data_IF_813204376264
#
_entry.id   IF_813204376264
#
_cell.length_a   1.000
_cell.length_b   1.000
_cell.length_c   1.000
_cell.angle_alpha   90.00
_cell.angle_beta   90.00
_cell.angle_gamma   90.00
#
_symmetry.space_group_name_H-M   'P 1'
#
loop_
_entity.id
_entity.type
_entity.pdbx_description
1 polymer ?
#
# COMPACT_ATOMS: atom_id res chain seq x y z
N UNK A 1 -8.68 4.90 -8.91
CA UNK A 1 -7.20 4.75 -9.13
C UNK A 1 -7.10 6.19 -9.53
N UNK A 2 -7.46 7.08 -10.52
CA UNK A 2 -7.16 8.29 -10.20
C UNK A 2 -6.89 9.20 -9.13
N UNK A 3 -8.41 9.23 -8.00
CA UNK A 3 -8.28 9.95 -6.98
C UNK A 3 -7.54 9.45 -5.72
N UNK A 4 -6.82 8.22 -5.97
CA UNK A 4 -5.80 7.62 -5.22
C UNK A 4 -4.30 8.30 -5.74
N UNK A 5 -4.04 8.77 -7.23
CA UNK A 5 -3.11 9.75 -8.06
C UNK A 5 -3.05 10.88 -7.59
N UNK A 6 -4.42 11.56 -7.11
CA UNK A 6 -4.57 12.91 -6.96
C UNK A 6 -4.06 13.04 -5.09
N UNK A 7 -4.20 12.04 -4.54
CA UNK A 7 -3.92 12.37 -3.19
C UNK A 7 -2.28 12.24 -2.87
N UNK A 8 -2.13 11.18 -3.55
CA UNK A 8 -0.42 10.58 -3.81
C UNK A 8 -0.03 12.37 -4.03
N UNK A 9 -0.26 13.11 -5.32
CA UNK A 9 0.63 14.20 -5.48
C UNK A 9 -0.05 15.29 -4.69
N UNK A 10 -0.58 15.04 -3.43
CA UNK A 10 -1.20 16.37 -2.27
C UNK A 10 -2.10 17.38 -2.98
N UNK A 11 -3.16 16.57 -3.91
CA UNK A 11 -4.55 17.08 -4.08
C UNK A 11 -4.72 17.10 -3.34
N UNK A 12 -5.86 18.06 -3.13
CA UNK A 12 -7.06 18.54 -2.13
C UNK A 12 -8.37 17.51 -2.65
N UNK A 13 -9.32 16.60 -1.79
CA UNK A 13 -10.16 16.30 -2.94
C UNK A 13 -11.50 17.08 -3.92
N UNK A 14 -11.48 18.22 -3.83
CA UNK A 14 -12.37 19.19 -4.15
C UNK A 14 -11.54 20.00 -4.94
N UNK A 15 -9.83 19.63 -5.27
CA UNK A 15 -9.06 20.72 -5.92
C UNK A 15 -9.17 20.26 -7.38
N UNK A 16 -9.72 21.74 -8.05
CA UNK A 16 -9.25 21.41 -9.60
C UNK A 16 -8.47 21.10 -10.26
N UNK A 17 -8.12 20.26 -11.14
CA UNK A 17 -7.06 19.67 -11.45
C UNK A 17 -6.65 20.51 -13.17
N UNK A 18 -5.83 20.90 -13.45
CA UNK A 18 -5.88 21.59 -14.59
C UNK A 18 -5.56 20.59 -15.81
N UNK A 19 -5.76 20.60 -17.81
CA UNK A 19 -5.70 19.46 -18.33
C UNK A 19 -4.33 18.75 -18.62
N UNK A 20 -3.38 19.76 -18.54
CA UNK A 20 -2.10 19.06 -18.47
C UNK A 20 -1.43 17.81 -17.04
N UNK A 21 -2.11 18.55 -16.21
CA UNK A 21 -2.19 17.46 -14.85
C UNK A 21 -3.07 16.08 -15.30
N UNK A 22 -3.94 16.64 -15.36
CA UNK A 22 -4.85 15.26 -16.09
C UNK A 22 -4.32 14.37 -17.21
N UNK A 23 -3.47 15.05 -18.24
CA UNK A 23 -2.87 14.27 -19.30
C UNK A 23 -1.85 13.30 -18.69
N UNK A 24 -1.00 13.85 -17.71
CA UNK A 24 0.00 13.40 -17.26
C UNK A 24 -0.53 12.01 -16.62
N UNK A 25 -1.51 12.04 -15.43
CA UNK A 25 -2.53 11.31 -14.67
C UNK A 25 -2.51 10.04 -15.90
N UNK A 26 -3.17 10.31 -16.49
CA UNK A 26 -3.73 9.58 -17.34
C UNK A 26 -2.51 8.81 -18.03
N UNK A 27 -1.64 9.33 -18.75
CA UNK A 27 -0.43 8.65 -19.65
C UNK A 27 0.38 7.67 -18.83
N UNK A 28 0.34 8.65 -17.03
CA UNK A 28 1.11 7.81 -16.16
C UNK A 28 0.34 6.28 -15.96
N UNK A 29 -0.67 6.54 -15.78
CA UNK A 29 -1.47 4.99 -15.08
C UNK A 29 -1.39 4.15 -16.40
N UNK A 30 -1.29 4.16 -17.72
CA UNK A 30 -1.86 3.49 -18.79
C UNK A 30 0.05 3.32 -19.07
N UNK A 31 0.96 3.52 -18.71
CA UNK A 31 2.46 3.09 -18.53
C UNK A 31 2.80 2.37 -17.90
N UNK A 32 2.27 2.43 -16.48
CA UNK A 32 2.35 2.01 -15.14
C UNK A 32 1.87 0.16 -15.72
N UNK A 33 0.50 0.13 -15.80
CA UNK A 33 -0.49 -0.73 -16.49
C UNK A 33 0.88 -1.41 -17.56
N UNK A 34 1.04 -0.96 -18.27
CA UNK A 34 2.33 -1.84 -19.44
C UNK A 34 3.76 -2.30 -19.06
N UNK A 35 4.13 -1.59 -18.09
CA UNK A 35 5.29 -2.08 -17.29
C UNK A 35 5.02 -2.71 -16.03
N UNK A 36 3.87 -2.64 -15.69
CA UNK A 36 3.54 -3.70 -13.67
C UNK A 36 3.47 -5.17 -14.09
N UNK A 37 4.43 -5.87 -13.22
CA UNK A 37 3.99 -7.32 -13.07
C UNK A 37 3.84 -7.30 -12.31
N UNK A 38 2.57 -7.34 -11.41
CA UNK A 38 1.58 -7.38 -10.66
C UNK A 38 1.81 -9.15 -9.89
N UNK A 39 2.49 -9.43 -8.84
CA UNK A 39 2.50 -10.42 -8.18
C UNK A 39 1.84 -10.39 -6.50
N UNK A 40 1.53 -11.63 -5.84
CA UNK A 40 1.24 -10.96 -4.30
C UNK A 40 1.32 -12.90 -3.97
N UNK A 41 1.89 -13.07 -2.70
CA UNK A 41 2.04 -14.02 -2.12
C UNK A 41 1.43 -13.79 -0.39
N UNK A 42 1.06 -14.61 -0.01
CA UNK A 42 0.25 -15.01 1.62
C UNK A 42 0.06 -15.96 2.21
N UNK A 43 0.41 -16.19 3.62
CA UNK A 43 0.04 -17.22 4.33
C UNK A 43 -0.76 -16.37 5.31
N UNK A 44 -1.69 -17.44 5.56
CA UNK A 44 -3.01 -17.38 6.81
C UNK A 44 -2.48 -18.04 7.96
N UNK A 45 -3.09 -17.42 9.14
CA UNK A 45 -2.50 -17.77 10.91
C UNK A 45 -3.83 -17.38 11.64
N UNK A 46 -3.67 -18.29 12.89
CA UNK A 46 -4.43 -18.25 13.77
C UNK A 46 -4.37 -17.76 15.13
N UNK A 47 -3.12 -17.48 14.96
CA UNK A 47 -2.42 -17.10 16.58
C UNK A 47 -1.49 -16.16 16.08
N UNK A 48 -1.12 -14.90 16.98
CA UNK A 48 -0.17 -13.87 16.87
C UNK A 48 1.67 -14.74 16.18
N UNK A 49 1.99 -13.95 15.36
CA UNK A 49 3.40 -14.10 15.17
C UNK A 49 4.29 -13.51 16.23
N UNK A 50 5.39 -13.60 16.59
CA UNK A 50 6.37 -13.08 17.95
C UNK A 50 6.38 -11.84 17.68
N UNK A 51 7.42 -10.94 16.60
CA UNK A 51 7.19 -9.64 16.42
C UNK A 51 6.22 -9.05 16.56
N UNK A 52 4.11 -9.50 16.77
CA UNK A 52 3.43 -8.82 16.31
C UNK A 52 3.02 -8.61 18.20
N UNK A 53 3.23 -9.83 19.39
CA UNK A 53 3.66 -9.55 20.31
C UNK A 53 4.08 -8.14 20.89
N UNK A 54 5.13 -7.90 20.51
CA UNK A 54 5.65 -6.83 20.61
C UNK A 54 5.32 -5.45 20.57
N UNK A 55 3.99 -5.46 19.65
CA UNK A 55 3.06 -3.92 19.56
C UNK A 55 2.02 -3.92 19.70
N UNK A 56 1.24 -3.57 20.61
CA UNK A 56 0.11 -3.42 20.82
C UNK A 56 -1.07 -3.17 19.81
N UNK A 57 -0.47 -2.49 18.56
CA UNK A 57 -1.60 -1.74 17.49
C UNK A 57 -1.48 -3.05 17.22
N UNK A 58 -0.84 -4.22 16.65
CA UNK A 58 -1.44 -5.18 16.18
C UNK A 58 -2.04 -5.63 16.71
N UNK A 59 -2.06 -6.05 18.04
CA UNK A 59 -2.92 -6.68 19.04
C UNK A 59 -4.17 -6.38 19.12
N UNK A 60 -4.27 -4.83 18.93
CA UNK A 60 -5.55 -4.20 18.58
C UNK A 60 -6.30 -4.23 17.36
N UNK A 61 -5.77 -4.33 16.29
CA UNK A 61 -6.19 -4.54 15.29
C UNK A 61 -6.82 -5.52 14.59
N UNK A 62 -5.77 -7.16 15.53
CA UNK A 62 -6.77 -8.43 15.43
C UNK A 62 -7.53 -8.37 16.64
N UNK A 63 -7.95 -7.64 17.33
CA UNK A 63 -8.99 -8.12 18.39
C UNK A 63 -10.27 -8.27 17.80
N UNK A 64 -10.83 -9.23 18.44
CA UNK A 64 -11.67 -10.06 17.19
C UNK A 64 -11.75 -10.07 16.20
N UNK A 65 -10.62 -10.93 15.28
CA UNK A 65 -11.16 -11.30 14.23
C UNK A 65 -10.98 -12.96 14.73
N UNK A 66 -11.09 -13.53 13.31
CA UNK A 66 -10.91 -15.59 13.08
C UNK A 66 -10.06 -15.76 12.92
N UNK A 67 -8.64 -15.04 12.41
CA UNK A 67 -8.08 -15.01 11.95
C UNK A 67 -7.29 -13.82 11.21
N UNK A 68 -5.78 -14.20 10.20
CA UNK A 68 -5.60 -12.99 9.79
C UNK A 68 -4.34 -13.31 8.47
N UNK A 69 -4.55 -12.78 7.50
CA UNK A 69 -3.13 -13.15 6.67
C UNK A 69 -1.74 -12.50 6.62
N UNK A 70 -1.10 -13.12 7.03
CA UNK A 70 0.43 -12.16 6.37
C UNK A 70 0.21 -12.02 4.86
N UNK A 71 1.25 -10.68 4.10
CA UNK A 71 0.86 -10.90 2.65
C UNK A 71 2.14 -9.87 2.21
N UNK A 72 2.49 -10.25 1.17
CA UNK A 72 3.69 -9.22 0.30
C UNK A 72 3.12 -9.56 -1.06
N UNK A 73 3.36 -7.95 -1.63
CA UNK A 73 2.95 -7.96 -3.29
C UNK A 73 3.78 -6.75 -4.09
N UNK A 74 4.35 -6.78 -5.28
CA UNK A 74 5.08 -6.28 -5.66
C UNK A 74 4.54 -5.80 -7.25
N UNK A 75 4.74 -4.75 -8.09
CA UNK A 75 4.58 -4.81 -9.60
C UNK A 75 5.91 -4.76 -10.39
N UNK A 76 6.79 -4.98 -9.42
CA UNK A 76 8.00 -5.51 -10.47
C UNK A 76 8.96 -4.03 -10.42
N UNK A 77 10.24 -5.01 -11.09
CA UNK A 77 11.38 -4.32 -11.08
C UNK A 77 11.28 -2.93 -12.24
N UNK A 78 10.71 -3.26 -13.39
CA UNK A 78 10.44 -2.95 -14.63
C UNK A 78 9.76 -1.20 -14.02
N UNK A 79 8.87 -1.39 -13.48
CA UNK A 79 8.53 0.54 -12.94
C UNK A 79 9.27 1.22 -12.18
N UNK A 80 10.20 0.33 -11.31
CA UNK A 80 11.46 1.40 -11.13
C UNK A 80 12.68 1.71 -11.74
N UNK A 81 12.74 0.91 -12.97
CA UNK A 81 13.94 1.06 -13.67
C UNK A 81 13.49 2.23 -14.94
N UNK A 82 12.13 2.35 -14.79
CA UNK A 82 11.31 3.45 -15.52
C UNK A 82 11.52 4.46 -14.89
N UNK A 83 11.06 4.74 -13.42
CA UNK A 83 11.18 5.87 -12.74
C UNK A 83 12.52 6.53 -12.62
N UNK A 84 13.57 5.63 -12.50
CA UNK A 84 14.92 5.84 -12.35
C UNK A 84 15.02 6.67 -13.99
N UNK A 85 14.99 6.43 -14.95
CA UNK A 85 15.08 7.28 -16.02
C UNK A 85 14.24 8.33 -16.12
N UNK A 86 12.76 8.24 -16.00
CA UNK A 86 12.43 9.70 -15.62
C UNK A 86 12.77 10.40 -14.77
N UNK A 87 13.47 10.57 -13.79
CA UNK A 87 14.05 11.35 -12.57
C UNK A 87 15.48 11.70 -13.52
N UNK A 88 15.76 11.33 -14.84
CA UNK A 88 16.88 11.87 -15.39
C UNK A 88 16.19 12.83 -16.54
N UNK A 89 15.08 12.39 -17.32
CA UNK A 89 14.89 12.90 -18.13
C UNK A 89 13.89 13.71 -18.56
N UNK A 90 12.66 13.56 -17.15
CA UNK A 90 11.75 14.26 -16.96
C UNK A 90 11.02 14.39 -15.95
N UNK A 91 11.74 15.17 -15.05
CA UNK A 91 11.42 15.37 -12.79
C UNK A 91 9.86 15.73 -13.43
N UNK A 92 9.38 16.20 -13.59
CA UNK A 92 7.45 16.67 -13.43
C UNK A 92 6.96 15.53 -13.64
N UNK A 93 7.35 14.62 -14.81
CA UNK A 93 6.40 13.29 -14.55
C UNK A 93 6.78 12.10 -14.15
N UNK A 94 8.08 12.34 -13.57
CA UNK A 94 8.56 11.57 -12.78
C UNK A 94 7.95 11.30 -11.44
N UNK A 95 7.38 12.53 -10.67
CA UNK A 95 6.46 12.48 -9.70
C UNK A 95 5.00 12.42 -10.12
N UNK A 96 4.54 12.57 -11.46
CA UNK A 96 3.07 11.80 -11.24
C UNK A 96 3.65 10.21 -11.22
N UNK A 97 4.44 9.93 -12.09
CA UNK A 97 4.04 8.20 -12.47
C UNK A 97 4.84 7.63 -11.25
N UNK A 98 5.32 8.44 -10.32
CA UNK A 98 5.59 7.54 -8.64
C UNK A 98 4.86 7.73 -7.97
N UNK A 99 3.65 8.63 -8.21
CA UNK A 99 2.42 8.76 -7.54
C UNK A 99 1.51 7.73 -8.05
N UNK A 100 1.10 7.54 -9.58
CA UNK A 100 0.65 6.48 -10.13
C UNK A 100 0.82 4.87 -9.61
N UNK A 101 1.90 4.88 -9.88
CA UNK A 101 2.71 3.36 -9.52
C UNK A 101 2.66 3.23 -7.81
N UNK A 102 2.20 4.06 -7.43
CA UNK A 102 1.89 3.76 -5.52
C UNK A 102 0.37 3.56 -5.64
N UNK A 103 -0.48 4.26 -6.54
CA UNK A 103 -1.89 3.80 -6.36
C UNK A 103 -2.26 2.38 -7.01
N UNK A 104 -1.72 2.03 -8.10
CA UNK A 104 -1.51 1.33 -8.76
C UNK A 104 -1.21 0.03 -7.90
N UNK A 105 -0.07 -0.21 -6.67
CA UNK A 105 0.28 -1.49 -6.54
C UNK A 105 -0.95 -1.65 -5.44
N UNK A 106 -1.41 -0.46 -4.57
CA UNK A 106 -2.78 -0.46 -4.16
C UNK A 106 -4.01 -1.34 -4.28
N UNK A 107 -4.28 -0.30 -5.40
CA UNK A 107 -5.75 -0.51 -5.65
C UNK A 107 -5.41 -2.38 -6.26
N UNK A 108 -4.30 -2.74 -7.09
CA UNK A 108 -4.36 -4.10 -7.24
C UNK A 108 -4.04 -5.17 -6.41
N UNK A 109 -3.52 -4.94 -5.17
CA UNK A 109 -3.53 -6.06 -4.06
C UNK A 109 -4.82 -5.69 -3.58
N UNK A 110 -5.89 -4.46 -3.45
CA UNK A 110 -6.66 -4.21 -2.52
C UNK A 110 -8.02 -5.27 -3.47
N UNK A 111 -7.85 -5.10 -4.98
CA UNK A 111 -8.88 -6.26 -5.84
C UNK A 111 -8.15 -7.37 -5.71
N UNK A 112 -7.45 -7.78 -5.81
CA UNK A 112 -6.65 -9.18 -5.30
C UNK A 112 -7.63 -9.71 -3.99
N UNK A 113 -7.03 -9.12 -2.94
CA UNK A 113 -7.61 -9.48 -1.71
C UNK A 113 -9.16 -9.79 -1.70
N UNK A 114 -10.30 -8.75 -2.45
CA UNK A 114 -11.22 -9.09 -2.75
C UNK A 114 -11.39 -10.50 -3.45
N UNK A 115 -10.52 -10.89 -4.21
CA UNK A 115 -10.82 -12.37 -4.77
C UNK A 115 -10.41 -13.60 -3.78
N UNK A 116 -9.65 -13.53 -3.11
CA UNK A 116 -9.65 -14.19 -2.22
C UNK A 116 -10.60 -15.11 -1.41
N UNK A 117 -10.24 -16.65 -1.24
CA UNK A 117 -11.53 -17.36 -0.41
C UNK A 117 -11.88 -17.24 0.54
N UNK A 118 -12.10 -15.81 1.20
CA UNK A 118 -12.07 -15.33 2.65
C UNK A 118 -13.05 -14.34 3.05
N UNK A 119 -14.42 -15.25 3.82
CA UNK A 119 -15.78 -14.39 3.52
C UNK A 119 -16.02 -12.89 4.37
N UNK A 120 -15.03 -12.22 4.82
CA UNK A 120 -14.76 -11.01 5.16
C UNK A 120 -13.27 -10.81 5.67
N UNK A 121 -12.80 -9.89 4.69
CA UNK A 121 -11.37 -9.29 4.81
C UNK A 121 -11.32 -7.73 5.27
N UNK A 122 -10.72 -7.75 6.31
CA UNK A 122 -10.25 -6.13 6.62
C UNK A 122 -9.56 -5.33 5.65
N UNK A 123 -8.94 -4.09 6.36
CA UNK A 123 -7.80 -3.61 5.51
C UNK A 123 -6.42 -4.22 5.76
N UNK A 124 -5.72 -3.96 5.29
CA UNK A 124 -4.31 -4.63 4.87
C UNK A 124 -3.80 -3.15 5.63
N UNK A 125 -2.95 -3.63 6.83
CA UNK A 125 -2.53 -2.98 8.18
C UNK A 125 -0.71 -3.40 7.90
N UNK A 126 -0.05 -2.14 7.67
CA UNK A 126 1.28 -2.00 7.26
C UNK A 126 2.19 -1.72 7.89
N UNK A 127 3.18 -2.18 7.89
CA UNK A 127 4.23 -1.91 9.38
C UNK A 127 4.80 -0.41 9.23
N UNK A 128 5.10 0.29 9.74
CA UNK A 128 5.37 1.81 9.84
C UNK A 128 4.43 2.66 10.08
N UNK A 129 3.15 2.21 10.26
CA UNK A 129 2.05 2.67 11.12
C UNK A 129 1.54 2.49 12.54
N UNK A 130 0.75 3.54 13.12
CA UNK A 130 0.53 3.23 14.55
C UNK A 130 1.84 3.20 15.40
N UNK A 131 3.12 3.42 15.34
CA UNK A 131 4.71 3.38 15.85
C UNK A 131 4.82 1.79 15.63
N UNK A 132 3.97 1.15 14.66
CA UNK A 132 5.07 -0.26 14.51
C UNK A 132 6.47 0.03 13.84
N UNK A 133 7.10 -0.69 14.01
CA UNK A 133 8.48 -1.12 13.34
C UNK A 133 8.55 -1.45 11.80
N UNK A 134 9.14 -0.44 11.00
CA UNK A 134 8.84 -0.55 9.49
C UNK A 134 10.23 -1.74 9.74
N UNK A 135 10.72 -2.31 10.78
CA UNK A 135 11.68 -3.44 10.17
C UNK A 135 10.75 -4.62 10.29
N UNK A 136 9.37 -3.96 10.90
CA UNK A 136 8.68 -5.51 10.28
C UNK A 136 8.16 -6.24 9.47
N UNK A 137 8.00 -5.54 8.35
CA UNK A 137 8.35 -6.42 7.27
C UNK A 137 9.68 -7.32 6.31
N UNK A 138 10.49 -7.04 7.30
CA UNK A 138 11.12 -8.45 6.93
C UNK A 138 10.95 -9.38 7.63
N UNK A 139 9.94 -9.58 8.60
CA UNK A 139 9.60 -10.69 9.48
C UNK A 139 8.32 -11.31 9.05
N UNK A 140 7.54 -10.48 8.36
CA UNK A 140 6.24 -11.00 7.24
C UNK A 140 6.99 -11.35 5.95
N UNK A 141 7.91 -10.76 5.23
CA UNK A 141 7.95 -10.95 3.90
C UNK A 141 8.78 -12.40 4.24
N UNK A 142 9.79 -12.79 5.03
CA UNK A 142 10.21 -14.48 5.71
C UNK A 142 9.06 -15.41 5.56
N UNK A 143 8.46 -15.03 6.43
CA UNK A 143 7.08 -15.97 6.58
C UNK A 143 5.64 -15.96 5.51
N UNK A 144 6.12 -15.14 4.62
CA UNK A 144 5.11 -15.18 3.24
C UNK A 144 6.09 -15.94 2.14
N UNK A 145 7.57 -15.94 2.36
CA UNK A 145 8.48 -15.96 1.35
C UNK A 145 8.57 -14.97 0.25
N UNK A 146 8.50 -13.67 0.46
CA UNK A 146 8.52 -12.66 -0.21
C UNK A 146 9.71 -12.73 -1.35
N UNK A 147 10.56 -13.48 -1.69
CA UNK A 147 11.59 -13.56 -2.25
C UNK A 147 11.20 -14.76 -3.80
N UNK A 148 10.35 -15.43 -3.16
CA UNK A 148 9.84 -15.98 -4.55
C UNK A 148 9.00 -15.39 -5.77
N UNK A 149 8.45 -13.86 -5.29
CA UNK A 149 7.38 -13.10 -6.14
C UNK A 149 8.76 -12.20 -6.68
N UNK A 150 9.78 -12.12 -6.08
CA UNK A 150 11.31 -11.30 -6.41
C UNK A 150 11.52 -9.54 -5.69
N UNK A 151 10.90 -9.90 -4.31
CA UNK A 151 10.84 -8.36 -3.11
C UNK A 151 12.20 -9.20 -2.58
N UNK A 152 13.36 -8.12 -2.39
CA UNK A 152 14.38 -8.37 -1.41
C UNK A 152 13.86 -7.25 -0.90
N UNK A 153 15.26 -7.21 0.47
CA UNK A 153 14.87 -5.96 1.63
C UNK A 153 16.69 -5.62 1.37
N UNK A 154 16.75 -4.13 1.97
CA UNK A 154 17.76 -3.53 2.59
C UNK A 154 17.81 -3.61 3.96
N UNK A 155 18.75 -3.59 5.12
CA UNK A 155 18.81 -3.71 6.40
C UNK A 155 17.80 -2.71 6.91
N UNK A 156 17.66 -1.65 6.33
CA UNK A 156 16.29 -0.43 6.64
C UNK A 156 15.16 -1.19 6.61
N UNK A 157 14.78 -2.24 6.38
CA UNK A 157 13.44 -2.94 6.26
C UNK A 157 12.80 -2.63 4.42
N UNK A 158 13.42 -1.20 3.89
CA UNK A 158 13.15 -1.28 3.12
C UNK A 158 13.21 -2.19 1.26
N UNK A 159 12.09 -2.27 1.45
CA UNK A 159 11.59 -3.09 -0.50
C UNK A 159 12.52 -2.80 -1.71
N UNK A 160 13.04 -3.94 -2.50
CA UNK A 160 13.08 -3.53 -3.92
C UNK A 160 12.59 -4.91 -4.41
N UNK A 161 11.69 -4.78 -4.92
CA UNK A 161 11.16 -3.56 -5.98
C UNK A 161 10.46 -1.99 -4.75
N UNK A 162 10.71 -0.93 -5.25
CA UNK A 162 10.29 0.21 -4.11
C UNK A 162 8.64 0.11 -4.38
N UNK A 163 7.78 -0.36 -5.43
CA UNK A 163 6.72 -0.35 -5.60
C UNK A 163 5.96 -1.94 -5.22
N UNK A 164 6.48 -2.21 -3.67
CA UNK A 164 6.22 -3.40 -3.11
C UNK A 164 5.37 -2.87 -1.59
N UNK A 165 4.73 -3.74 -1.16
CA UNK A 165 4.28 -3.76 0.17
C UNK A 165 4.55 -4.90 0.74
N UNK A 166 4.50 -5.03 2.01
CA UNK A 166 3.74 -6.07 3.03
C UNK A 166 2.45 -5.49 4.04
N UNK A 167 2.23 -6.42 4.49
CA UNK A 167 1.01 -6.34 5.55
C UNK A 167 0.45 -7.57 6.04
N UNK A 168 -0.40 -7.03 6.99
CA UNK A 168 -1.92 -7.73 8.01
C UNK A 168 -3.00 -7.73 7.24
N UNK A 169 -3.62 -8.64 6.99
CA UNK A 169 -5.33 -8.38 6.66
C UNK A 169 -5.86 -9.28 8.13
N UNK A 170 -6.65 -8.92 8.44
CA UNK A 170 -7.55 -9.80 9.11
C UNK A 170 -8.89 -10.60 8.78
N UNK A 171 -9.15 -11.76 9.44
CA UNK A 171 -10.12 -12.20 8.76
C UNK A 171 -11.11 -11.90 9.59
N UNK A 172 -12.53 -11.67 9.41
CA UNK A 172 -13.75 -11.98 10.11
C UNK A 172 -13.99 -10.05 10.32
N UNK A 173 -14.70 -10.43 11.01
CA UNK A 173 -15.16 -8.53 11.95
C UNK A 173 -14.88 -7.58 11.23
N UNK A 174 -15.45 -6.54 11.75
CA UNK A 174 -15.52 -5.16 10.68
C UNK A 174 -14.33 -4.23 10.88
N UNK A 175 -13.47 -4.63 10.79
CA UNK A 175 -12.26 -3.62 10.56
C UNK A 175 -12.30 -2.40 9.54
N UNK A 176 -12.68 -1.51 9.88
CA UNK A 176 -12.83 -0.34 9.01
C UNK A 176 -11.21 0.39 9.53
N UNK A 177 -10.89 1.20 8.28
CA UNK A 177 -9.79 1.92 8.44
C UNK A 177 -10.16 3.51 9.29
N UNK A 178 -9.34 4.05 9.90
CA UNK A 178 -9.99 4.85 10.57
C UNK A 178 -8.91 5.76 10.96
N UNK A 179 -8.89 7.38 11.12
CA UNK A 179 -8.52 8.24 11.28
C UNK A 179 -7.84 8.13 12.88
N UNK A 180 -7.88 7.50 13.41
CA UNK A 180 -7.86 7.64 14.63
C UNK A 180 -6.27 7.22 15.23
N UNK A 181 -5.79 6.32 14.21
CA UNK A 181 -4.07 6.04 14.54
C UNK A 181 -3.44 6.95 13.49
N UNK A 182 -3.68 7.65 13.13
CA UNK A 182 -3.19 7.84 11.35
C UNK A 182 -1.91 9.12 11.91
N UNK A 183 -1.29 9.32 11.85
CA UNK A 183 -0.04 10.01 12.00
C UNK A 183 -0.16 11.53 11.43
N UNK A 184 -0.77 12.11 10.73
CA UNK A 184 -1.33 13.12 9.69
C UNK A 184 -2.69 13.62 10.15
N UNK A 185 -3.40 12.97 11.40
CA UNK A 185 -4.66 12.86 12.06
C UNK A 185 -4.55 14.66 12.49
N UNK A 186 -4.08 15.75 12.97
CA UNK A 186 -3.78 16.72 13.00
C UNK A 186 -4.11 17.75 12.02
N UNK A 187 -2.87 17.43 11.15
CA UNK A 187 -2.64 18.29 9.62
C UNK A 187 -3.80 17.77 8.75
N UNK A 188 -4.63 17.20 8.94
CA UNK A 188 -5.02 16.12 7.88
C UNK A 188 -6.02 17.05 6.93
N UNK A 189 -5.98 17.92 5.59
CA UNK A 189 -7.14 18.26 5.00
C UNK A 189 -7.85 17.64 4.78
N UNK A 190 -8.08 16.66 4.67
CA UNK A 190 -8.96 15.03 4.56
C UNK A 190 -10.51 15.24 5.69
N UNK A 191 -9.61 14.82 6.65
CA UNK A 191 -10.55 15.00 8.07
C UNK A 191 -11.17 16.27 8.37
N UNK A 192 -10.25 17.21 8.15
CA UNK A 192 -10.79 18.57 8.77
C UNK A 192 -11.93 18.87 7.93
N UNK A 193 -12.32 18.69 6.41
CA UNK A 193 -13.46 18.39 5.86
C UNK A 193 -14.55 17.43 5.80
N UNK A 194 -14.17 16.96 6.92
CA UNK A 194 -15.40 15.54 7.24
C UNK A 194 -15.57 14.33 6.28
N UNK A 195 -14.14 14.21 5.23
CA UNK A 195 -14.01 13.00 4.21
C UNK A 195 -12.83 12.53 4.66
N UNK A 196 -12.39 11.11 4.11
CA UNK A 196 -11.42 10.35 4.17
C UNK A 196 -10.50 10.04 2.97
N UNK A 197 -9.38 9.88 3.63
CA UNK A 197 -8.06 9.67 2.03
C UNK A 197 -7.90 7.90 1.97
N UNK A 198 -8.81 7.00 2.53
CA UNK A 198 -9.16 5.53 1.93
C UNK A 198 -10.32 5.09 1.16
N UNK A 199 -10.66 5.67 0.02
CA UNK A 199 -12.00 5.52 -0.78
C UNK A 199 -12.32 5.42 -1.85
N UNK A 200 -10.83 5.17 -2.35
CA UNK A 200 -10.17 5.40 -3.72
C UNK A 200 -9.83 4.59 -4.47
N UNK A 201 -10.49 3.43 -4.25
CA UNK A 201 -9.53 2.54 -5.05
C UNK A 201 -11.15 1.50 -5.14
#
# INVERSE_FOLDING_TARGET
MREAVLRYLGFQSDATVDELTEHLIDRALREVEELAEFKYVYASYDYPQEFMLAHPAYMEYLHGSEGYLLCACTIGIGVDRRLKRLQMEEMAYAVVFDAAAGAYVECKADEYEKSLPFPLLGFRFCPGYQGTPLKDNLCIASLVKANKIGISFLDSGLMIPMKSMTGIVRIGGEGRKSCAGCVAREACSWRKRGTTCYGGC
#
